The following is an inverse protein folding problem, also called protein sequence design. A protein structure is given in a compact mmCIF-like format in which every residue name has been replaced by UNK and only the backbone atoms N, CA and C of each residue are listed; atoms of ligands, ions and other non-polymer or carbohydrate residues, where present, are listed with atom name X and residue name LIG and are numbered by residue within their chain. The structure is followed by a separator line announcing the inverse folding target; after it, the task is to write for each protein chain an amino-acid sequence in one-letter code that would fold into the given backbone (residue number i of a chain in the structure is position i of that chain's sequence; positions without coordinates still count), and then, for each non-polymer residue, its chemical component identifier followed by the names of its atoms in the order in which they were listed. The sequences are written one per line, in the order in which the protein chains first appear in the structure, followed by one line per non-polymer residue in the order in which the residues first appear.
data_IF_676666532063
#
_entry.id   IF_676666532063
#
_cell.length_a   1.000
_cell.length_b   1.000
_cell.length_c   1.000
_cell.angle_alpha   90.00
_cell.angle_beta   90.00
_cell.angle_gamma   90.00
#
_symmetry.space_group_name_H-M   'P 1'
#
loop_
_entity.id
_entity.type
_entity.pdbx_description
1 polymer ?
#
# COMPACT_ATOMS: atom_id res chain seq x y z
N UNK A 1 17.54 -9.76 -30.70
CA UNK A 1 16.16 -9.91 -31.59
C UNK A 1 16.00 -11.08 -30.95
N UNK A 2 14.40 -10.15 -30.23
CA UNK A 2 13.39 -11.50 -29.23
C UNK A 2 12.22 -12.07 -30.68
N UNK A 3 12.11 -13.29 -30.45
CA UNK A 3 10.62 -13.72 -31.46
C UNK A 3 9.75 -14.48 -30.31
N UNK A 4 8.33 -13.90 -30.51
CA UNK A 4 7.48 -14.83 -30.15
C UNK A 4 6.63 -15.79 -31.12
N UNK A 5 6.32 -17.09 -30.98
CA UNK A 5 5.23 -18.04 -31.32
C UNK A 5 3.85 -17.44 -31.32
N UNK A 6 3.29 -17.86 -31.98
CA UNK A 6 1.60 -17.87 -32.19
C UNK A 6 1.29 -16.66 -31.29
N UNK A 7 1.56 -15.11 -31.97
CA UNK A 7 1.87 -14.07 -32.12
C UNK A 7 0.35 -13.12 -32.71
N UNK A 8 -0.40 -14.00 -32.48
CA UNK A 8 -1.76 -13.19 -33.02
C UNK A 8 -2.50 -12.28 -32.32
N UNK A 9 -2.29 -10.95 -32.71
CA UNK A 9 -2.60 -9.38 -31.92
C UNK A 9 -2.19 -9.60 -30.66
N UNK A 10 -0.93 -9.72 -30.76
CA UNK A 10 0.09 -9.57 -29.27
C UNK A 10 1.17 -7.96 -29.43
N UNK A 11 0.57 -7.88 -27.98
CA UNK A 11 1.25 -6.48 -27.61
C UNK A 11 2.69 -6.89 -26.61
N UNK A 12 3.79 -6.07 -26.74
CA UNK A 12 4.70 -6.26 -26.25
C UNK A 12 5.27 -5.19 -25.22
N UNK A 13 5.43 -5.30 -24.06
CA UNK A 13 5.64 -3.48 -23.40
C UNK A 13 6.88 -4.49 -23.03
N UNK A 14 8.14 -3.21 -23.07
CA UNK A 14 9.00 -2.98 -21.98
C UNK A 14 8.86 -2.61 -20.40
N UNK A 15 8.70 -3.50 -19.30
CA UNK A 15 8.28 -3.31 -17.98
C UNK A 15 9.49 -2.91 -16.83
N UNK A 16 10.73 -3.37 -17.39
CA UNK A 16 12.24 -2.95 -16.77
C UNK A 16 12.12 -1.85 -16.14
N UNK A 17 11.71 -0.87 -16.52
CA UNK A 17 10.96 0.25 -15.28
C UNK A 17 9.69 0.63 -15.48
N UNK A 18 8.95 -0.19 -14.64
CA UNK A 18 7.14 -0.82 -14.07
C UNK A 18 6.39 0.93 -14.19
N UNK A 19 7.44 1.74 -13.77
CA UNK A 19 6.80 3.54 -13.82
C UNK A 19 6.11 3.92 -15.02
N UNK A 20 6.97 3.27 -15.64
CA UNK A 20 7.44 3.95 -17.41
C UNK A 20 7.43 2.84 -18.04
N UNK A 21 6.26 1.78 -18.26
CA UNK A 21 6.06 0.85 -19.45
C UNK A 21 6.45 1.81 -20.45
N UNK A 22 7.45 0.77 -21.94
CA UNK A 22 7.21 1.47 -23.02
C UNK A 22 6.83 0.26 -24.28
N UNK A 23 6.15 0.47 -25.25
CA UNK A 23 5.35 -0.47 -26.02
C UNK A 23 6.62 -0.38 -27.21
N UNK A 24 7.26 -1.75 -26.96
CA UNK A 24 7.75 -2.49 -28.69
C UNK A 24 6.50 -1.99 -30.07
N UNK A 25 7.65 -1.81 -30.80
CA UNK A 25 7.07 -1.63 -32.13
C UNK A 25 7.64 -3.48 -32.54
N UNK A 26 6.34 -3.98 -33.07
CA UNK A 26 6.54 -5.77 -33.43
C UNK A 26 6.58 -5.75 -35.27
N UNK A 27 7.49 -6.44 -35.43
CA UNK A 27 7.47 -7.09 -37.00
C UNK A 27 6.84 -8.49 -36.99
N UNK A 28 5.70 -8.69 -37.56
CA UNK A 28 5.41 -9.87 -37.62
C UNK A 28 5.57 -10.58 -39.04
N UNK A 29 5.53 -12.05 -39.05
CA UNK A 29 5.84 -13.14 -40.14
C UNK A 29 5.26 -14.01 -39.80
N UNK A 30 4.03 -13.85 -40.69
CA UNK A 30 3.10 -15.19 -40.06
C UNK A 30 2.43 -15.13 -38.64
N UNK A 31 2.69 -16.47 -37.59
CA UNK A 31 2.21 -16.15 -36.63
C UNK A 31 3.56 -15.62 -35.99
N UNK A 32 4.44 -15.53 -36.09
CA UNK A 32 5.85 -14.60 -35.36
C UNK A 32 5.71 -13.64 -35.53
N UNK A 33 5.86 -12.79 -33.94
CA UNK A 33 6.40 -11.56 -33.91
C UNK A 33 7.47 -11.52 -33.38
N UNK A 34 8.59 -10.35 -34.09
CA UNK A 34 9.83 -10.25 -33.89
C UNK A 34 9.94 -8.64 -33.26
N UNK A 35 10.79 -8.36 -32.14
CA UNK A 35 11.21 -7.14 -32.37
C UNK A 35 12.72 -7.05 -31.50
N UNK A 36 13.36 -6.01 -31.40
CA UNK A 36 14.70 -5.93 -31.32
C UNK A 36 14.60 -4.65 -30.42
N UNK A 37 15.18 -4.89 -29.33
CA UNK A 37 15.50 -3.83 -28.30
C UNK A 37 17.51 -3.29 -28.25
N UNK A 38 17.83 -2.58 -27.55
CA UNK A 38 19.09 -2.18 -27.60
C UNK A 38 19.54 -2.99 -26.29
N UNK A 39 20.60 -3.96 -26.17
CA UNK A 39 21.05 -4.90 -24.65
C UNK A 39 21.66 -4.48 -24.31
N UNK A 40 20.75 -3.78 -23.24
CA UNK A 40 20.48 -3.76 -21.34
C UNK A 40 20.94 -5.37 -20.68
N UNK A 41 21.51 -5.73 -19.86
CA UNK A 41 21.17 -6.47 -18.83
C UNK A 41 20.36 -7.04 -18.32
N UNK A 42 19.19 -7.80 -18.29
CA UNK A 42 18.35 -7.70 -17.49
C UNK A 42 16.60 -6.91 -17.84
N UNK A 43 17.00 -6.78 -19.00
CA UNK A 43 15.15 -6.18 -19.38
C UNK A 43 14.11 -7.37 -18.91
N UNK A 44 13.58 -6.92 -18.84
CA UNK A 44 11.95 -7.28 -18.29
C UNK A 44 10.75 -7.09 -19.54
N UNK A 45 10.05 -7.65 -20.06
CA UNK A 45 9.06 -7.77 -21.38
C UNK A 45 7.59 -8.46 -20.87
N UNK A 46 6.25 -8.18 -21.39
CA UNK A 46 5.50 -8.77 -21.93
C UNK A 46 4.61 -8.42 -21.75
N UNK A 47 4.23 -10.05 -22.64
CA UNK A 47 3.81 -9.91 -24.03
C UNK A 47 1.84 -10.65 -23.53
N UNK A 48 1.14 -9.88 -24.08
CA UNK A 48 -0.16 -10.39 -24.01
C UNK A 48 -1.15 -9.66 -25.10
N UNK A 49 -2.04 -10.21 -24.99
CA UNK A 49 -3.01 -9.79 -25.93
C UNK A 49 -4.69 -8.91 -24.91
N UNK A 50 -4.96 -8.36 -26.27
CA UNK A 50 -5.83 -7.35 -25.40
C UNK A 50 -7.22 -7.68 -24.81
N UNK A 51 -7.24 -8.99 -25.61
CA UNK A 51 -8.92 -9.90 -25.22
C UNK A 51 -8.22 -10.70 -24.65
N UNK A 52 -7.33 -10.93 -23.54
CA UNK A 52 -7.04 -11.91 -22.94
C UNK A 52 -6.80 -10.34 -21.21
N UNK A 53 -6.60 -9.47 -21.02
CA UNK A 53 -6.62 -8.86 -20.30
C UNK A 53 -7.93 -8.64 -19.63
N UNK A 54 -8.10 -8.94 -17.99
CA UNK A 54 -8.96 -8.22 -17.15
C UNK A 54 -9.35 -7.12 -17.26
N UNK A 55 -10.79 -7.13 -17.23
CA UNK A 55 -11.43 -6.00 -17.27
C UNK A 55 -11.85 -4.87 -16.22
N UNK A 56 -11.59 -4.07 -15.60
CA UNK A 56 -11.30 -3.23 -14.58
C UNK A 56 -12.80 -3.23 -14.15
N UNK A 57 -13.37 -3.26 -13.09
CA UNK A 57 -14.48 -3.38 -11.94
C UNK A 57 -14.68 -1.79 -11.26
N UNK A 58 -15.59 -0.80 -11.30
CA UNK A 58 -15.71 0.23 -10.69
C UNK A 58 -16.52 -0.33 -9.69
N UNK A 59 -15.77 0.28 -8.28
CA UNK A 59 -16.05 0.13 -7.31
C UNK A 59 -17.14 0.74 -6.51
N UNK A 60 -16.51 2.61 -6.32
CA UNK A 60 -16.84 3.83 -5.75
C UNK A 60 -15.90 4.63 -6.07
N UNK A 61 -16.50 5.67 -5.59
CA UNK A 61 -15.63 6.74 -5.73
C UNK A 61 -14.57 7.10 -4.03
N UNK A 62 -13.73 7.46 -4.19
CA UNK A 62 -13.38 7.84 -2.64
C UNK A 62 -13.43 9.51 -2.41
N UNK A 63 -13.68 9.87 -1.27
CA UNK A 63 -13.94 11.41 -0.90
C UNK A 63 -12.42 11.82 -1.11
N UNK A 64 -12.63 13.06 -1.18
CA UNK A 64 -11.47 14.15 -1.44
C UNK A 64 -10.89 14.21 0.54
N UNK A 65 -9.57 13.80 0.24
CA UNK A 65 -8.85 13.92 1.88
C UNK A 65 -7.35 14.20 1.06
N UNK A 66 -6.77 14.94 2.37
CA UNK A 66 -5.46 14.99 2.28
C UNK A 66 -4.53 15.33 3.79
N UNK A 67 -4.13 13.66 3.62
CA UNK A 67 -3.26 13.54 5.11
C UNK A 67 -2.01 14.12 5.13
N UNK A 68 -1.12 14.75 4.02
CA UNK A 68 -0.50 15.47 4.03
C UNK A 68 -0.27 17.17 4.55
N UNK A 69 -1.58 17.42 4.70
CA UNK A 69 -1.69 18.96 5.02
C UNK A 69 -1.49 18.83 6.84
N UNK A 70 -1.87 17.66 7.71
CA UNK A 70 -2.01 17.86 8.51
C UNK A 70 -0.87 17.14 9.03
N UNK A 71 -0.18 17.52 9.96
CA UNK A 71 0.95 17.19 10.45
C UNK A 71 1.38 17.21 12.05
N UNK A 72 1.14 18.60 12.75
CA UNK A 72 1.27 19.22 13.76
C UNK A 72 0.36 18.82 14.78
N UNK A 73 0.75 17.88 15.56
CA UNK A 73 0.13 17.29 16.48
C UNK A 73 1.07 16.35 16.93
N UNK A 74 1.03 16.25 18.75
CA UNK A 74 1.95 14.72 19.39
C UNK A 74 1.41 13.81 19.42
N UNK A 75 0.21 13.28 19.89
CA UNK A 75 -0.37 11.98 19.41
C UNK A 75 -1.07 11.61 18.35
N UNK A 76 -1.00 10.41 17.74
CA UNK A 76 -1.42 10.04 16.51
C UNK A 76 -2.54 8.12 16.85
N UNK A 77 -3.89 8.43 16.75
CA UNK A 77 -4.45 7.57 16.83
C UNK A 77 -5.19 6.67 15.89
N UNK A 78 -4.55 5.74 15.06
CA UNK A 78 -4.97 4.88 14.25
C UNK A 78 -5.72 4.14 14.30
N UNK A 79 -7.51 4.10 14.23
CA UNK A 79 -8.24 2.84 14.30
C UNK A 79 -9.05 2.63 13.35
N UNK A 80 -10.02 1.67 13.16
CA UNK A 80 -10.99 1.40 12.68
C UNK A 80 -12.00 2.01 12.74
N UNK A 81 -13.16 2.35 11.50
CA UNK A 81 -14.34 3.14 11.93
C UNK A 81 -15.30 2.28 12.96
N UNK A 82 -15.51 1.32 13.15
CA UNK A 82 -16.21 1.18 14.39
C UNK A 82 -15.65 1.31 15.54
N UNK A 83 -14.32 1.84 16.12
CA UNK A 83 -13.86 2.00 17.29
C UNK A 83 -13.77 3.93 16.88
N UNK A 84 -14.13 4.36 16.60
CA UNK A 84 -13.91 6.13 16.43
C UNK A 84 -14.38 7.12 17.01
N UNK A 85 -15.35 6.27 17.80
CA UNK A 85 -16.51 6.96 18.90
C UNK A 85 -15.62 6.96 20.15
N UNK A 86 -14.26 5.71 20.57
CA UNK A 86 -13.96 5.23 21.27
C UNK A 86 -12.53 6.16 21.42
N UNK A 87 -12.00 6.23 20.57
CA UNK A 87 -10.83 7.19 19.75
C UNK A 87 -11.37 8.41 20.14
N UNK A 88 -12.40 8.87 20.13
CA UNK A 88 -13.04 10.16 20.22
C UNK A 88 -13.06 10.23 22.01
N UNK A 89 -13.44 9.74 22.78
CA UNK A 89 -13.45 10.04 23.92
C UNK A 89 -12.07 9.89 24.51
N UNK A 90 -11.29 9.06 23.91
CA UNK A 90 -9.71 9.22 24.61
C UNK A 90 -8.82 10.09 23.80
N UNK A 91 -9.01 10.78 22.85
CA UNK A 91 -8.72 12.05 22.56
C UNK A 91 -8.77 12.76 23.58
N UNK A 92 -10.40 13.29 23.47
CA UNK A 92 -11.13 14.41 24.60
C UNK A 92 -9.55 14.37 26.02
N UNK A 93 -9.91 13.04 26.50
CA UNK A 93 -9.39 12.66 28.05
C UNK A 93 -7.93 13.55 27.91
N UNK A 94 -7.42 12.69 26.96
CA UNK A 94 -5.42 13.36 26.91
C UNK A 94 -5.20 14.53 26.16
N UNK A 95 -6.60 15.35 25.72
CA UNK A 95 -6.70 17.09 25.55
C UNK A 95 -6.52 17.34 26.64
N UNK A 96 -7.73 17.07 27.68
CA UNK A 96 -7.72 17.91 28.67
C UNK A 96 -6.91 17.84 30.05
N UNK A 97 -6.56 16.14 30.39
CA UNK A 97 -5.55 16.12 31.04
C UNK A 97 -3.88 16.35 30.77
N UNK A 98 -3.51 16.04 29.84
CA UNK A 98 -2.24 16.20 29.57
C UNK A 98 -1.81 17.09 28.26
N UNK A 99 -2.48 17.68 27.96
CA UNK A 99 -2.45 19.09 26.98
C UNK A 99 -1.95 18.23 25.44
N UNK A 100 -2.23 16.97 24.97
CA UNK A 100 -1.90 16.68 23.83
C UNK A 100 -2.53 17.29 22.55
N UNK A 101 -2.16 17.45 21.30
CA UNK A 101 -2.71 17.63 20.31
C UNK A 101 -2.68 16.59 19.51
N UNK A 102 -4.74 15.73 19.13
CA UNK A 102 -4.44 14.55 18.93
C UNK A 102 -4.57 14.27 17.37
N UNK A 103 -4.48 13.59 16.51
CA UNK A 103 -5.08 13.69 15.64
C UNK A 103 -6.10 11.90 15.29
N UNK A 104 -7.45 11.72 14.66
CA UNK A 104 -7.72 10.45 14.65
C UNK A 104 -7.32 10.18 13.01
N UNK A 105 -6.97 8.77 12.95
CA UNK A 105 -7.26 8.30 10.77
C UNK A 105 -7.45 7.01 10.86
N UNK A 106 -8.41 6.34 10.04
CA UNK A 106 -8.82 5.58 10.06
C UNK A 106 -7.35 4.89 9.17
N UNK A 107 -7.09 3.25 8.92
CA UNK A 107 -5.97 2.48 8.02
C UNK A 107 -6.56 2.84 6.54
N UNK A 108 -8.08 3.07 5.83
CA UNK A 108 -8.41 3.19 4.92
C UNK A 108 -8.02 4.77 3.95
N UNK A 109 -7.83 6.05 5.26
CA UNK A 109 -7.80 6.84 4.66
C UNK A 109 -6.07 6.91 4.04
N UNK A 110 -5.24 5.97 5.18
CA UNK A 110 -3.83 5.97 4.66
C UNK A 110 -3.55 5.18 3.57
N UNK A 111 -3.97 4.14 3.13
CA UNK A 111 -4.20 3.68 2.26
C UNK A 111 -4.28 4.11 0.77
N UNK A 112 -5.59 4.92 1.00
CA UNK A 112 -6.06 5.96 -0.20
C UNK A 112 -4.68 6.81 -1.00
N UNK A 113 -3.74 7.34 -0.28
CA UNK A 113 -2.93 8.21 0.06
C UNK A 113 -1.33 7.76 -0.31
N UNK A 114 -1.16 6.14 0.65
CA UNK A 114 0.07 5.99 0.67
C UNK A 114 0.34 4.76 0.03
N UNK A 115 -0.88 3.93 -0.49
CA UNK A 115 -0.69 2.65 -0.72
C UNK A 115 -1.91 2.50 -2.11
N UNK A 116 -2.36 3.91 -2.56
CA UNK A 116 -3.29 3.59 -3.93
C UNK A 116 -4.86 2.80 -3.16
N UNK A 117 -4.74 2.65 -2.17
CA UNK A 117 -5.91 2.30 -1.93
C UNK A 117 -5.87 0.81 -1.39
N UNK A 118 -4.71 0.49 -1.68
CA UNK A 118 -4.39 -1.11 -1.60
C UNK A 118 -4.06 -1.42 0.24
N UNK A 119 -4.56 -2.21 1.11
CA UNK A 119 -4.17 -2.79 2.35
C UNK A 119 -2.95 -2.76 2.35
N UNK A 120 -2.11 -1.87 2.39
CA UNK A 120 -0.57 -2.24 2.47
C UNK A 120 0.04 -2.07 4.62
N UNK A 121 0.56 -2.32 5.37
CA UNK A 121 1.48 -2.31 6.16
C UNK A 121 2.56 -0.94 5.95
N UNK A 122 2.85 -1.23 5.02
CA UNK A 122 4.18 0.16 4.74
C UNK A 122 3.67 1.25 4.40
N UNK A 123 2.71 1.70 4.05
CA UNK A 123 1.83 2.73 3.75
C UNK A 123 1.52 3.24 5.52
N UNK A 124 0.97 2.37 6.14
CA UNK A 124 0.94 3.10 7.73
C UNK A 124 2.25 3.66 8.16
N UNK A 125 3.24 2.51 8.04
CA UNK A 125 4.84 3.00 8.25
C UNK A 125 4.95 4.70 7.32
N UNK A 126 5.07 4.56 6.73
CA UNK A 126 5.45 5.71 5.56
C UNK A 126 4.99 6.92 5.72
N UNK A 127 2.88 6.85 6.35
CA UNK A 127 2.32 7.76 7.02
C UNK A 127 3.21 8.51 8.20
N UNK A 128 3.70 7.78 9.37
CA UNK A 128 3.99 7.62 10.79
C UNK A 128 5.53 8.85 10.07
N UNK A 129 6.49 7.95 9.39
CA UNK A 129 7.60 8.16 8.93
C UNK A 129 6.98 9.90 8.42
N UNK A 130 6.25 10.44 8.16
CA UNK A 130 5.88 11.20 6.76
C UNK A 130 5.75 12.58 7.58
N UNK A 131 4.69 12.06 8.87
CA UNK A 131 4.10 12.86 9.99
C UNK A 131 5.27 13.63 10.91
N UNK A 132 6.18 12.45 11.57
CA UNK A 132 7.69 12.48 12.22
C UNK A 132 8.40 13.72 11.90
N UNK A 133 8.62 13.71 10.22
CA UNK A 133 9.64 14.62 9.75
C UNK A 133 9.47 15.88 9.43
N UNK A 134 7.84 15.60 9.12
CA UNK A 134 7.42 16.86 8.64
C UNK A 134 6.76 17.87 10.10
N UNK A 135 6.35 17.41 11.41
CA UNK A 135 6.07 18.22 12.47
C UNK A 135 7.65 18.50 13.47
N UNK A 136 8.80 18.18 12.76
CA UNK A 136 10.03 18.47 13.13
C UNK A 136 10.24 17.93 14.39
N UNK A 137 9.83 16.18 14.46
CA UNK A 137 9.97 15.14 15.35
C UNK A 137 8.78 15.75 16.72
N UNK A 138 7.89 16.17 16.36
CA UNK A 138 6.83 16.99 17.20
C UNK A 138 5.77 15.49 17.47
N UNK A 139 5.38 14.54 16.80
CA UNK A 139 4.91 13.69 16.82
C UNK A 139 5.78 12.39 17.63
N UNK A 140 5.19 12.13 19.74
CA UNK A 140 5.60 11.56 20.56
C UNK A 140 4.92 10.05 20.33
N UNK A 141 3.91 10.37 19.83
CA UNK A 141 3.00 8.87 20.09
C UNK A 141 1.93 8.34 19.51
N UNK A 142 2.08 7.43 18.91
CA UNK A 142 1.04 6.82 18.17
C UNK A 142 0.18 5.33 18.86
N UNK A 143 -0.94 4.92 18.61
CA UNK A 143 -1.75 4.22 19.18
C UNK A 143 -2.21 3.36 18.23
N UNK A 144 -2.01 2.37 17.87
CA UNK A 144 -2.88 0.83 17.26
C UNK A 144 -4.07 0.66 17.82
N UNK A 145 -4.97 1.27 17.35
CA UNK A 145 -6.49 1.70 18.55
C UNK A 145 -7.23 0.14 17.46
N UNK A 146 -7.44 -0.84 17.51
CA UNK A 146 -7.66 -2.35 17.16
C UNK A 146 -7.17 -3.70 17.28
N UNK A 147 -7.96 -4.77 17.18
CA UNK A 147 -7.05 -5.80 17.21
C UNK A 147 -6.40 -6.40 15.60
N UNK A 148 -5.61 -6.76 15.60
CA UNK A 148 -4.99 -7.42 14.32
C UNK A 148 -5.01 -8.82 14.30
N UNK A 149 -5.57 -8.96 12.82
CA UNK A 149 -5.20 -10.65 12.49
C UNK A 149 -3.58 -10.11 11.51
N UNK A 150 -3.21 -11.51 11.25
CA UNK A 150 -2.02 -11.97 10.64
C UNK A 150 -2.33 -12.02 8.92
N UNK A 151 -3.88 -11.88 8.83
CA UNK A 151 -4.48 -11.90 7.45
C UNK A 151 -4.99 -10.16 7.61
N UNK A 152 -3.94 -9.48 7.27
CA UNK A 152 -4.44 -8.29 7.34
C UNK A 152 -5.06 -7.85 5.83
N UNK A 153 -5.05 -8.50 4.51
CA UNK A 153 -5.52 -8.12 3.92
C UNK A 153 -6.85 -9.24 3.03
N UNK A 154 -7.28 -9.53 4.15
CA UNK A 154 -8.88 -10.24 4.74
C UNK A 154 -9.02 -11.23 3.71
N UNK A 155 -8.27 -12.04 3.67
CA UNK A 155 -8.63 -13.57 2.43
C UNK A 155 -8.90 -14.64 3.36
N UNK A 156 -8.91 -14.77 4.35
CA UNK A 156 -9.31 -15.56 5.26
C UNK A 156 -11.35 -15.21 5.33
N UNK A 157 -11.40 -13.83 5.63
CA UNK A 157 -12.70 -13.49 6.23
C UNK A 157 -12.69 -12.88 7.25
N UNK A 158 -11.33 -12.94 7.73
CA UNK A 158 -10.61 -12.70 9.49
C UNK A 158 -11.24 -11.17 9.27
N UNK A 159 -11.59 -10.29 10.65
CA UNK A 159 -11.96 -8.87 10.63
C UNK A 159 -10.33 -8.31 10.84
N UNK A 160 -9.55 -7.68 10.46
CA UNK A 160 -8.19 -7.09 10.51
C UNK A 160 -8.54 -5.33 10.66
N UNK A 161 -8.90 -4.98 12.25
CA UNK A 161 -9.24 -3.57 12.43
C UNK A 161 -7.87 -2.82 12.20
N UNK A 162 -6.85 -2.66 12.75
CA UNK A 162 -5.49 -2.21 12.11
C UNK A 162 -4.33 -3.39 12.11
N UNK A 163 -3.63 -3.32 11.12
CA UNK A 163 -2.81 -4.45 11.00
C UNK A 163 -1.62 -4.39 12.01
N UNK A 164 -1.21 -4.97 12.12
CA UNK A 164 0.16 -5.51 12.52
C UNK A 164 1.69 -6.20 11.50
N UNK A 165 2.48 -5.80 11.66
CA UNK A 165 4.05 -6.32 11.06
C UNK A 165 4.22 -7.73 11.63
N UNK A 166 4.41 -8.88 10.64
CA UNK A 166 4.50 -10.11 10.94
C UNK A 166 5.95 -10.37 10.25
N UNK A 167 7.01 -11.16 11.17
CA UNK A 167 8.65 -11.51 10.45
C UNK A 167 7.95 -12.38 9.25
N UNK A 168 9.53 -12.73 8.91
CA UNK A 168 9.00 -13.30 7.06
C UNK A 168 8.87 -15.36 7.81
N UNK A 169 9.25 -15.36 8.64
CA UNK A 169 8.73 -16.75 9.13
C UNK A 169 7.26 -17.34 10.02
N UNK A 170 6.24 -16.41 9.53
CA UNK A 170 4.85 -15.95 10.11
C UNK A 170 4.12 -17.40 10.06
N UNK A 171 4.72 -18.67 8.84
CA UNK A 171 4.02 -19.72 8.94
C UNK A 171 5.25 -20.75 10.30
N UNK A 172 6.12 -20.04 10.97
CA UNK A 172 6.71 -21.05 12.30
C UNK A 172 5.74 -20.10 13.18
N UNK A 173 5.13 -20.89 14.48
CA UNK A 173 4.80 -19.99 15.31
C UNK A 173 5.96 -20.45 16.46
N UNK A 174 7.00 -20.85 16.42
CA UNK A 174 8.18 -20.61 17.29
C UNK A 174 8.71 -19.14 16.77
N UNK A 175 8.98 -18.86 15.64
CA UNK A 175 10.02 -17.71 15.03
C UNK A 175 9.17 -16.73 14.73
N UNK A 176 7.78 -16.91 14.38
CA UNK A 176 6.90 -15.55 14.26
C UNK A 176 6.95 -14.58 14.94
N UNK A 177 7.51 -13.62 14.74
CA UNK A 177 7.13 -12.34 16.04
C UNK A 177 6.32 -11.28 15.26
N UNK A 178 5.15 -11.07 15.79
CA UNK A 178 4.54 -9.80 15.48
C UNK A 178 4.82 -8.46 16.46
N UNK A 179 5.08 -7.75 15.93
CA UNK A 179 5.65 -6.35 16.57
C UNK A 179 4.94 -4.68 15.59
N UNK A 180 4.69 -4.12 16.71
CA UNK A 180 4.70 -2.53 16.26
C UNK A 180 5.88 -2.31 16.08
N UNK A 181 6.88 -2.39 16.51
CA UNK A 181 7.68 -1.45 16.15
C UNK A 181 8.42 -1.14 14.99
N UNK A 182 7.49 -2.14 13.93
CA UNK A 182 7.81 -1.37 12.58
C UNK A 182 7.60 -0.20 12.12
N UNK A 183 6.25 -0.13 12.90
CA UNK A 183 5.63 1.25 12.34
C UNK A 183 6.67 2.86 12.80
N UNK A 184 7.56 2.25 13.43
CA UNK A 184 8.18 3.65 14.39
C UNK A 184 9.89 3.41 14.08
N UNK A 185 10.29 2.42 13.29
CA UNK A 185 11.73 2.23 13.16
C UNK A 185 11.81 2.67 11.54
#
# INVERSE_FOLDING_TARGET
KYQISNANNIYVWDVTNPVEPMRHELHFDADVASFITAGAVNNEFVAFRLDACKSVKFISTVGNQNLHAKYDFDFLIITHPNFYQQAERLKSIHNEIDDLEIEIVTPQLIYNEFSCGASDISAIRNYIRMLYEKSNHRLRYVLLFGDASYDYKNRSGEVCFVPTYESVPSCDTRECICTDDYFVC
#
